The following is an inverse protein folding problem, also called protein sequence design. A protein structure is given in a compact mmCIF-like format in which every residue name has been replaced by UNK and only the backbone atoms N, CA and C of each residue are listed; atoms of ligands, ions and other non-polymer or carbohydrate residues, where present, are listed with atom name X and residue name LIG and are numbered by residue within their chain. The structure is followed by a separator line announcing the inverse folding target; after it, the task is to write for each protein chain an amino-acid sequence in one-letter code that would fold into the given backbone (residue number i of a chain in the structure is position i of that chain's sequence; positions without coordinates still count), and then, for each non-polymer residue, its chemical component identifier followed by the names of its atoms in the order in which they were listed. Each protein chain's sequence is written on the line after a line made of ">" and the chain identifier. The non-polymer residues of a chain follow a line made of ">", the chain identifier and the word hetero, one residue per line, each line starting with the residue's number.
data_IF_374794462956
#
_entry.id   IF_374794462956
#
_cell.length_a   1.000
_cell.length_b   1.000
_cell.length_c   1.000
_cell.angle_alpha   90.00
_cell.angle_beta   90.00
_cell.angle_gamma   90.00
#
_symmetry.space_group_name_H-M   'P 1'
#
loop_
_entity.id
_entity.type
_entity.pdbx_description
1 polymer ?
#
# COMPACT_ATOMS: atom_id res chain seq x y z
N UNK A 1 17.71 5.18 -12.56
CA UNK A 1 17.08 3.88 -11.35
C UNK A 1 16.71 4.17 -9.88
N UNK A 2 15.86 4.63 -9.81
CA UNK A 2 15.70 5.09 -8.22
C UNK A 2 15.56 4.28 -7.69
N UNK A 3 16.70 3.56 -7.16
CA UNK A 3 16.91 2.26 -6.21
C UNK A 3 17.64 2.92 -4.94
N UNK A 4 16.45 2.84 -3.86
CA UNK A 4 17.21 3.03 -2.42
C UNK A 4 17.13 4.40 -1.69
N UNK A 5 16.04 5.14 -1.62
CA UNK A 5 15.83 6.81 -0.99
C UNK A 5 14.02 6.47 -0.15
N UNK A 6 13.52 5.63 -0.42
CA UNK A 6 12.15 5.61 -0.22
C UNK A 6 11.58 4.66 1.04
N UNK A 7 12.70 4.13 1.14
CA UNK A 7 12.45 2.97 2.38
C UNK A 7 12.78 3.01 4.07
N UNK A 8 13.20 4.16 4.76
CA UNK A 8 13.65 4.14 5.71
C UNK A 8 13.55 6.12 6.61
N UNK A 9 13.81 7.07 5.70
CA UNK A 9 13.90 8.23 6.91
C UNK A 9 12.69 9.55 6.34
N UNK A 10 12.03 9.48 5.97
CA UNK A 10 11.03 10.59 5.51
C UNK A 10 9.73 10.25 6.44
N UNK A 11 9.68 10.62 7.70
CA UNK A 11 8.25 11.67 8.45
C UNK A 11 7.63 11.69 7.52
N UNK A 12 6.95 10.98 6.70
CA UNK A 12 5.44 11.86 5.97
C UNK A 12 4.32 11.84 6.89
N UNK A 13 3.83 12.82 7.69
CA UNK A 13 3.03 13.62 8.14
C UNK A 13 2.04 14.25 7.33
N UNK A 14 1.97 13.94 6.01
CA UNK A 14 1.00 14.68 5.35
C UNK A 14 1.20 13.97 3.92
N UNK A 15 1.72 12.41 3.69
CA UNK A 15 1.48 11.54 2.44
C UNK A 15 0.17 11.82 1.77
N UNK A 16 -0.48 12.55 1.15
CA UNK A 16 -1.97 11.91 0.37
C UNK A 16 -2.08 10.71 0.01
N UNK A 17 -0.58 10.20 -0.71
CA UNK A 17 -0.73 9.14 -1.40
C UNK A 17 0.51 8.48 -1.61
N UNK A 18 0.45 7.25 -1.09
CA UNK A 18 1.95 6.42 -0.86
C UNK A 18 1.24 5.45 -1.85
N UNK A 19 2.56 4.64 -2.48
CA UNK A 19 2.67 3.80 -3.40
C UNK A 19 3.39 2.73 -3.16
N UNK A 20 3.20 1.40 -2.50
CA UNK A 20 4.13 0.04 -2.51
C UNK A 20 4.26 -0.50 -3.93
N UNK A 21 5.18 -0.47 -4.26
CA UNK A 21 5.82 -1.84 -5.07
C UNK A 21 6.11 -2.72 -4.21
N UNK A 22 5.76 -4.10 -4.85
CA UNK A 22 6.73 -5.27 -4.15
C UNK A 22 7.98 -5.65 -3.98
N UNK A 23 8.18 -5.89 -2.84
CA UNK A 23 9.76 -6.38 -2.31
C UNK A 23 9.33 -6.85 -1.25
N UNK A 24 10.08 -8.20 -0.97
CA UNK A 24 10.02 -8.39 0.56
C UNK A 24 10.40 -7.77 1.67
N UNK A 25 9.49 -7.36 2.03
CA UNK A 25 10.00 -5.66 3.01
C UNK A 25 9.25 -5.82 4.37
N UNK A 26 10.35 -6.32 5.28
CA UNK A 26 10.11 -6.13 6.76
C UNK A 26 9.23 -7.58 7.25
N UNK A 27 8.60 -7.50 8.54
CA UNK A 27 8.13 -8.17 9.51
C UNK A 27 6.55 -7.28 9.11
N UNK A 28 5.74 -8.19 9.32
CA UNK A 28 3.63 -8.42 9.29
C UNK A 28 3.77 -6.58 9.86
N UNK A 29 4.57 -6.76 10.85
CA UNK A 29 4.30 -6.07 12.18
C UNK A 29 4.51 -4.39 11.98
N UNK A 30 6.09 -4.63 10.75
CA UNK A 30 6.63 -3.39 10.35
C UNK A 30 5.83 -2.67 9.24
N UNK A 31 4.90 -3.23 8.49
CA UNK A 31 4.30 -2.82 7.58
C UNK A 31 2.71 -2.27 7.53
N UNK A 32 2.31 -2.99 9.00
CA UNK A 32 1.14 -2.54 9.77
C UNK A 32 1.48 -1.07 10.27
N UNK A 33 2.50 -1.34 10.88
CA UNK A 33 2.84 -0.07 11.45
C UNK A 33 3.40 1.23 10.79
N UNK A 34 3.44 0.68 9.48
CA UNK A 34 4.12 2.07 8.89
C UNK A 34 2.69 2.20 7.81
N UNK A 35 1.81 1.23 7.72
CA UNK A 35 0.55 1.90 6.81
C UNK A 35 -0.37 3.08 7.81
N UNK A 36 -0.31 1.98 9.57
CA UNK A 36 -1.10 3.40 10.78
C UNK A 36 -0.48 4.57 10.08
N UNK A 37 0.38 4.80 10.07
CA UNK A 37 1.36 5.80 9.66
C UNK A 37 0.70 6.84 8.71
N UNK A 38 0.66 6.00 7.76
CA UNK A 38 0.38 6.99 6.10
C UNK A 38 -1.05 7.00 6.58
N UNK A 39 -1.89 6.09 6.77
CA UNK A 39 -3.71 6.55 6.76
C UNK A 39 -3.91 7.13 7.74
N UNK A 40 -3.00 7.60 9.00
CA UNK A 40 -3.69 8.48 9.54
C UNK A 40 -4.50 9.75 9.52
N UNK A 41 -5.79 9.73 9.81
CA UNK A 41 -6.46 10.99 9.16
C UNK A 41 -5.94 12.25 9.90
N UNK A 42 -5.81 13.10 8.86
CA UNK A 42 -5.11 14.43 8.75
C UNK A 42 -6.06 15.39 9.36
N UNK A 43 -5.29 16.36 9.84
CA UNK A 43 -5.47 17.80 10.57
C UNK A 43 -6.90 18.70 10.10
N UNK A 44 -6.64 18.61 8.49
CA UNK A 44 -7.07 19.24 7.64
C UNK A 44 -8.30 18.56 6.76
N UNK A 45 -8.92 17.29 7.54
CA UNK A 45 -9.83 16.36 7.22
C UNK A 45 -9.65 15.66 5.58
N UNK A 46 -8.23 15.98 5.34
CA UNK A 46 -7.82 15.42 3.98
C UNK A 46 -7.54 13.85 4.39
N UNK A 47 -8.07 13.29 3.12
CA UNK A 47 -7.58 11.54 3.40
C UNK A 47 -6.48 10.73 2.70
N UNK A 48 -6.14 9.38 3.10
CA UNK A 48 -5.15 9.07 2.42
C UNK A 48 -5.46 7.70 2.11
N UNK A 49 -4.77 8.02 0.47
CA UNK A 49 -5.01 6.80 -0.10
C UNK A 49 -3.84 5.79 0.15
N UNK A 50 -3.71 4.98 0.08
CA UNK A 50 -2.44 3.67 -0.38
C UNK A 50 -2.86 2.88 -1.21
N UNK A 51 -1.73 2.29 -2.48
CA UNK A 51 -1.37 1.93 -3.36
C UNK A 51 -0.74 0.65 -2.95
N UNK A 52 -0.82 -0.62 -3.16
CA UNK A 52 -0.02 -1.88 -3.64
C UNK A 52 -0.09 -2.03 -4.66
N UNK A 53 1.17 -2.95 -5.64
CA UNK A 53 0.91 -3.32 -7.00
C UNK A 53 1.69 -4.55 -6.07
N UNK A 54 1.01 -5.85 -7.01
CA UNK A 54 1.33 -6.98 -6.52
C UNK A 54 1.28 -7.88 -7.68
N UNK A 55 2.36 -8.49 -7.57
CA UNK A 55 2.18 -9.34 -9.03
C UNK A 55 1.32 -10.41 -8.81
N UNK A 56 0.79 -11.02 -9.92
CA UNK A 56 -0.25 -12.11 -9.73
C UNK A 56 0.66 -13.19 -9.83
N UNK A 57 -0.20 -14.26 -8.89
CA UNK A 57 0.49 -16.01 -8.92
C UNK A 57 1.96 -15.96 -8.32
N UNK A 58 2.31 -14.89 -7.11
CA UNK A 58 3.58 -14.49 -6.68
C UNK A 58 3.23 -14.96 -5.14
N UNK A 59 4.05 -15.04 -4.51
CA UNK A 59 3.90 -14.74 -2.86
C UNK A 59 3.79 -13.59 -2.30
N UNK A 60 3.82 -12.42 -2.77
CA UNK A 60 3.25 -11.50 -2.57
C UNK A 60 1.77 -11.23 -2.64
N UNK A 61 0.76 -12.22 -3.52
CA UNK A 61 -0.49 -11.80 -3.80
C UNK A 61 -0.63 -12.77 -2.24
N UNK A 62 0.04 -13.48 -2.07
CA UNK A 62 -0.54 -14.25 -0.51
C UNK A 62 -0.40 -13.22 0.97
N UNK A 63 0.35 -12.50 0.42
CA UNK A 63 0.76 -11.16 1.84
C UNK A 63 -0.24 -10.14 1.47
N UNK A 64 -0.64 -9.81 0.09
CA UNK A 64 -1.55 -9.06 -0.33
C UNK A 64 -2.84 -9.48 0.34
N UNK A 65 -3.25 -10.77 0.39
CA UNK A 65 -4.41 -11.37 0.96
C UNK A 65 -4.71 -10.99 2.38
N UNK A 66 -3.37 -11.06 3.07
CA UNK A 66 -3.64 -10.80 4.43
C UNK A 66 -3.41 -9.78 4.94
N UNK A 67 -3.13 -8.86 4.09
CA UNK A 67 -3.06 -7.43 4.38
C UNK A 67 -4.24 -6.67 4.13
N UNK A 68 -5.13 -6.99 2.96
CA UNK A 68 -6.60 -6.98 2.80
C UNK A 68 -7.20 -7.00 4.17
N UNK A 69 -7.14 -8.61 4.70
CA UNK A 69 -7.88 -8.98 6.20
C UNK A 69 -8.01 -7.95 7.00
N UNK A 70 -6.56 -7.32 7.48
CA UNK A 70 -5.95 -6.99 8.20
C UNK A 70 -6.83 -5.77 8.58
N UNK A 71 -6.44 -4.66 6.86
CA UNK A 71 -6.79 -3.44 6.91
C UNK A 71 -9.14 -3.32 6.87
N UNK A 72 -9.29 -4.49 6.30
CA UNK A 72 -10.88 -4.25 6.26
C UNK A 72 -11.24 -4.56 7.82
N UNK A 73 -10.80 -5.60 8.68
CA UNK A 73 -11.15 -5.79 9.89
C UNK A 73 -11.01 -4.22 10.93
N UNK A 74 -9.71 -3.28 10.38
CA UNK A 74 -9.70 -1.49 10.95
C UNK A 74 -10.81 -0.89 10.73
N UNK A 75 -11.23 -0.95 9.44
CA UNK A 75 -12.75 -0.60 8.87
C UNK A 75 -11.78 0.00 7.52
N UNK A 76 -10.91 -0.03 7.49
CA UNK A 76 -10.30 1.03 6.09
C UNK A 76 -11.26 0.33 4.63
N UNK A 77 -11.25 1.41 3.36
CA UNK A 77 -11.80 0.85 2.35
C UNK A 77 -10.54 0.29 1.79
N UNK A 78 -10.66 -0.81 1.01
CA UNK A 78 -9.94 -1.20 0.25
C UNK A 78 -10.92 -1.92 -0.89
N UNK A 79 -9.85 -1.89 -2.31
CA UNK A 79 -10.34 -2.16 -3.57
C UNK A 79 -9.03 -3.13 -4.57
N UNK A 80 -9.20 -4.05 -5.21
CA UNK A 80 -8.37 -5.01 -5.84
C UNK A 80 -8.95 -4.31 -7.36
N UNK A 81 -7.98 -4.45 -8.16
CA UNK A 81 -8.07 -3.80 -9.34
C UNK A 81 -7.32 -4.57 -10.07
N UNK A 82 -7.52 -5.59 -11.35
CA UNK A 82 -6.63 -5.83 -12.49
C UNK A 82 -5.95 -4.98 -13.26
N UNK A 83 -5.28 -5.37 -13.54
CA UNK A 83 -4.16 -4.09 -14.49
C UNK A 83 -4.92 -4.33 -15.94
N UNK A 84 -5.47 -5.00 -16.48
CA UNK A 84 -6.28 -4.68 -17.27
C UNK A 84 -7.20 -3.99 -17.64
N UNK A 85 -8.28 -3.76 -16.01
CA UNK A 85 -9.14 -3.01 -16.20
C UNK A 85 -8.22 -1.57 -15.89
N UNK A 86 -7.33 -1.47 -15.54
CA UNK A 86 -6.44 -0.09 -15.14
C UNK A 86 -5.88 0.95 -16.60
N UNK A 87 -5.65 -0.34 -17.15
CA UNK A 87 -4.88 0.35 -18.90
C UNK A 87 -5.74 0.37 -19.89
N UNK A 88 -7.22 -0.15 -19.84
CA UNK A 88 -7.69 -0.58 -21.46
C UNK A 88 -7.40 -1.71 -21.92
N UNK A 89 -7.86 -2.47 -22.86
CA UNK A 89 -7.65 -2.90 -23.53
C UNK A 89 -6.05 -2.69 -24.11
N UNK A 90 -5.65 -4.21 -23.93
CA UNK A 90 -3.97 -4.61 -24.49
C UNK A 90 -3.81 -3.95 -25.87
N UNK A 91 -2.54 -3.15 -26.19
CA UNK A 91 -2.45 -2.35 -27.67
C UNK A 91 -2.22 -3.40 -28.61
#
# INVERSE_FOLDING_TARGET
>A
MVSKVANFSIDLPEAAVAVQVSGTFGSRQEEAQRLGRILRPKADGGGAIFYSVVARDSLDAEYAAHRQRFLAEQGYGYIIRDADDLLGPAI
#
